data_IF_713456782451
#
_entry.id   IF_713456782451
#
_cell.length_a   1.000
_cell.length_b   1.000
_cell.length_c   1.000
_cell.angle_alpha   90.00
_cell.angle_beta   90.00
_cell.angle_gamma   90.00
#
_symmetry.space_group_name_H-M   'P 1'
#
loop_
_entity.id
_entity.type
_entity.pdbx_description
1 polymer ?
#
# COMPACT_ATOMS: atom_id res chain seq x y z
N UNK A 1 -27.96 13.01 80.59
CA UNK A 1 -26.29 12.94 80.20
C UNK A 1 -26.54 12.32 78.59
N UNK A 2 -25.80 13.31 77.87
CA UNK A 2 -25.16 12.66 76.56
C UNK A 2 -25.71 11.77 75.76
N UNK A 3 -26.79 12.25 74.13
CA UNK A 3 -25.74 12.52 72.90
C UNK A 3 -26.01 11.33 72.11
N UNK A 4 -26.56 10.62 70.86
CA UNK A 4 -26.84 11.74 69.46
C UNK A 4 -27.28 10.64 68.56
N UNK A 5 -27.94 10.84 67.18
CA UNK A 5 -27.66 10.65 65.92
C UNK A 5 -27.21 9.54 65.35
N UNK A 6 -27.86 9.02 64.64
CA UNK A 6 -28.42 9.80 62.93
C UNK A 6 -29.32 8.49 61.84
N UNK A 7 -30.04 8.28 61.46
CA UNK A 7 -30.69 8.04 60.13
C UNK A 7 -30.09 7.76 59.55
N UNK A 8 -30.58 6.81 58.44
CA UNK A 8 -29.67 6.31 57.28
C UNK A 8 -30.46 4.37 56.71
N UNK A 9 -31.52 4.45 55.89
CA UNK A 9 -31.81 5.07 54.01
C UNK A 9 -30.93 4.35 53.65
N UNK A 10 -31.76 2.91 53.48
CA UNK A 10 -31.36 2.13 52.88
C UNK A 10 -32.26 2.40 51.10
N UNK A 11 -30.98 2.74 50.38
CA UNK A 11 -31.31 2.92 48.24
C UNK A 11 -30.53 1.60 48.07
N UNK A 12 -31.63 1.14 47.55
CA UNK A 12 -30.94 -0.57 46.76
C UNK A 12 -30.22 0.37 45.30
N UNK A 13 -29.34 0.08 45.36
CA UNK A 13 -28.39 0.00 43.70
C UNK A 13 -28.38 -0.88 42.80
N UNK A 14 -29.25 -1.01 42.32
CA UNK A 14 -29.48 -1.87 41.28
C UNK A 14 -28.40 -2.38 39.93
N UNK A 15 -27.14 -3.02 40.35
CA UNK A 15 -25.79 -3.17 38.94
C UNK A 15 -26.05 -4.01 38.02
N UNK A 16 -26.94 -3.02 37.21
CA UNK A 16 -26.46 -3.81 35.54
C UNK A 16 -25.23 -4.25 35.07
N UNK A 17 -24.71 -5.34 35.18
CA UNK A 17 -23.99 -6.02 34.70
C UNK A 17 -24.03 -5.73 33.16
N UNK A 18 -23.35 -4.62 32.32
CA UNK A 18 -23.48 -5.19 30.91
C UNK A 18 -22.59 -6.37 30.85
N UNK A 19 -22.74 -7.05 29.98
CA UNK A 19 -21.54 -8.09 29.30
C UNK A 19 -21.36 -7.84 27.79
N UNK A 20 -19.81 -7.03 28.64
CA UNK A 20 -19.22 -6.83 26.97
C UNK A 20 -18.84 -8.22 25.95
N UNK A 21 -19.49 -8.15 25.19
CA UNK A 21 -19.04 -9.19 23.74
C UNK A 21 -17.64 -8.96 23.30
N UNK A 22 -16.83 -9.62 23.16
CA UNK A 22 -15.44 -9.22 22.93
C UNK A 22 -15.54 -9.66 21.83
N UNK A 23 -15.42 -9.30 20.69
CA UNK A 23 -15.51 -9.46 19.61
C UNK A 23 -13.91 -9.45 19.17
N UNK A 24 -12.97 -10.23 19.19
CA UNK A 24 -11.78 -10.28 18.43
C UNK A 24 -12.07 -10.11 17.24
N UNK A 25 -11.63 -8.97 16.79
CA UNK A 25 -11.32 -8.88 15.59
C UNK A 25 -9.63 -8.70 14.90
N UNK A 26 -9.01 -9.66 14.69
CA UNK A 26 -7.21 -9.36 14.72
C UNK A 26 -7.51 -8.18 13.64
N UNK A 27 -6.87 -7.41 14.04
CA UNK A 27 -6.89 -5.72 13.16
C UNK A 27 -5.48 -5.66 12.47
N UNK A 28 -5.81 -5.96 11.37
CA UNK A 28 -4.71 -5.99 10.14
C UNK A 28 -4.20 -4.36 9.92
N UNK A 29 -2.94 -3.99 10.08
CA UNK A 29 -2.69 -2.52 9.90
C UNK A 29 -2.34 -2.06 8.89
N UNK A 30 -3.07 -0.86 8.89
CA UNK A 30 -2.01 0.55 7.80
C UNK A 30 -1.19 0.03 7.17
N UNK A 31 -0.48 -1.33 6.52
CA UNK A 31 0.68 -0.94 6.47
C UNK A 31 0.25 -2.23 5.04
N UNK A 32 1.43 -1.31 3.98
CA UNK A 32 2.11 -2.13 2.89
C UNK A 32 1.81 -3.47 3.24
N UNK A 33 0.83 -4.11 2.47
CA UNK A 33 0.36 -6.05 2.59
C UNK A 33 1.36 -6.61 1.42
N UNK A 34 2.46 -7.09 2.08
CA UNK A 34 3.32 -7.94 0.94
C UNK A 34 2.92 -9.74 1.21
N UNK A 35 3.43 -10.11 0.26
CA UNK A 35 2.73 -11.93 0.54
C UNK A 35 3.11 -12.47 1.62
N UNK A 36 2.48 -13.33 1.82
CA UNK A 36 2.96 -13.63 3.72
C UNK A 36 3.53 -15.31 2.74
N UNK A 37 3.15 -16.08 1.72
CA UNK A 37 4.55 -16.89 1.48
C UNK A 37 4.46 -17.41 -0.12
N UNK A 38 5.14 -17.89 -0.96
CA UNK A 38 5.35 -18.61 -2.16
C UNK A 38 4.75 -19.74 -1.68
N UNK A 39 3.57 -19.83 -3.02
CA UNK A 39 2.68 -20.74 -3.13
C UNK A 39 3.46 -22.01 -4.25
N UNK A 40 3.81 -21.78 -5.24
CA UNK A 40 4.77 -22.55 -5.71
C UNK A 40 5.89 -20.80 -6.89
N UNK A 41 6.91 -21.94 -7.46
CA UNK A 41 8.09 -20.76 -7.79
C UNK A 41 8.30 -22.19 -9.22
N UNK A 42 8.32 -21.88 -10.52
CA UNK A 42 8.72 -22.82 -11.44
C UNK A 42 10.11 -21.61 -12.49
N UNK A 43 11.20 -21.72 -11.55
CA UNK A 43 12.41 -20.96 -12.66
C UNK A 43 12.51 -21.24 -13.89
N UNK A 44 12.26 -19.89 -14.42
CA UNK A 44 12.59 -19.87 -15.80
C UNK A 44 14.10 -20.31 -16.47
N UNK A 45 14.74 -20.17 -17.61
CA UNK A 45 15.94 -19.95 -18.20
C UNK A 45 16.59 -18.72 -18.62
N UNK A 46 17.93 -18.47 -18.24
CA UNK A 46 18.94 -17.55 -18.27
C UNK A 46 19.13 -17.14 -16.91
N UNK A 47 18.47 -15.99 -16.30
CA UNK A 47 18.95 -15.49 -14.87
C UNK A 47 18.47 -16.19 -14.19
N UNK A 48 19.78 -16.46 -13.03
CA UNK A 48 18.75 -17.21 -11.75
C UNK A 48 19.05 -16.00 -10.67
N UNK A 49 19.27 -15.07 -10.57
CA UNK A 49 19.49 -13.75 -9.37
C UNK A 49 18.76 -14.37 -8.43
N UNK A 50 19.29 -14.20 -7.17
CA UNK A 50 17.60 -14.44 -6.24
C UNK A 50 17.46 -15.44 -5.74
N UNK A 51 17.57 -16.08 -7.02
CA UNK A 51 16.88 -18.06 -6.43
C UNK A 51 17.86 -18.93 -5.19
N UNK A 52 19.00 -18.29 -4.70
CA UNK A 52 19.77 -19.51 -4.36
C UNK A 52 19.17 -19.41 -2.60
N UNK A 53 18.86 -20.05 -2.14
CA UNK A 53 18.36 -20.18 -0.56
C UNK A 53 18.71 -19.96 0.31
N UNK A 54 19.68 -18.71 -0.01
CA UNK A 54 20.33 -17.81 1.10
C UNK A 54 19.48 -16.52 1.12
N UNK A 55 19.03 -16.15 0.17
CA UNK A 55 17.88 -15.32 -0.37
C UNK A 55 16.30 -16.07 -0.51
N UNK A 56 16.24 -17.32 -1.53
CA UNK A 56 14.65 -17.14 -1.29
C UNK A 56 14.31 -17.97 -0.25
N UNK A 57 12.70 -18.02 0.20
CA UNK A 57 11.72 -16.98 -0.66
C UNK A 57 11.71 -15.95 -0.07
N UNK A 58 12.74 -15.05 0.78
CA UNK A 58 12.32 -13.72 1.45
C UNK A 58 12.21 -12.50 0.79
N UNK A 59 13.34 -12.47 -0.73
CA UNK A 59 13.66 -11.50 -1.22
C UNK A 59 11.81 -11.71 -1.91
N UNK A 60 11.65 -12.36 -2.35
CA UNK A 60 10.02 -12.62 -2.75
C UNK A 60 8.74 -11.96 -2.28
N UNK A 61 9.27 -11.78 -1.21
CA UNK A 61 8.06 -11.70 0.21
C UNK A 61 8.34 -10.62 1.11
N UNK A 62 9.28 -9.64 0.06
CA UNK A 62 9.45 -8.23 1.18
C UNK A 62 8.80 -7.11 0.68
N UNK A 63 9.19 -5.97 1.04
CA UNK A 63 8.75 -4.78 -0.23
C UNK A 63 9.81 -4.22 -1.09
N UNK A 64 9.29 -3.15 -1.69
CA UNK A 64 10.42 -2.87 -2.67
C UNK A 64 11.87 -2.38 -2.24
N UNK A 65 12.52 -2.86 -3.11
CA UNK A 65 13.93 -2.18 -2.66
C UNK A 65 14.14 -0.74 -2.86
N UNK A 66 14.17 -0.25 -1.60
CA UNK A 66 14.35 1.46 -1.17
C UNK A 66 15.36 2.31 -2.07
N UNK A 67 16.37 1.21 -2.36
CA UNK A 67 17.71 1.75 -2.82
C UNK A 67 17.16 1.68 -4.97
N UNK A 68 16.23 1.33 -4.96
CA UNK A 68 15.55 1.16 -6.76
C UNK A 68 14.89 2.65 -6.94
N UNK A 69 15.71 3.19 -8.33
CA UNK A 69 15.35 4.36 -9.06
C UNK A 69 14.90 4.02 -10.38
N UNK A 70 14.47 5.10 -11.34
CA UNK A 70 13.91 5.58 -12.48
C UNK A 70 15.26 4.97 -13.19
N UNK A 71 16.50 5.47 -12.72
CA UNK A 71 17.57 5.18 -13.83
C UNK A 71 18.77 4.89 -12.81
N UNK A 72 18.50 3.24 -11.82
CA UNK A 72 19.27 2.93 -11.27
C UNK A 72 18.38 1.09 -11.02
N UNK A 73 19.15 0.76 -11.33
CA UNK A 73 18.68 -1.10 -10.98
C UNK A 73 18.95 -1.31 -9.67
N UNK A 74 17.79 -2.55 -9.14
CA UNK A 74 18.43 -3.05 -8.02
C UNK A 74 19.47 -4.24 -8.13
N UNK A 75 20.68 -4.26 -7.91
CA UNK A 75 21.73 -5.50 -8.35
C UNK A 75 21.80 -6.13 -6.64
N UNK A 76 21.32 -6.14 -5.61
CA UNK A 76 21.27 -7.12 -4.49
C UNK A 76 19.90 -8.03 -4.98
N UNK A 77 20.61 -9.11 -4.55
CA UNK A 77 19.83 -10.48 -4.85
C UNK A 77 19.22 -10.88 -3.66
N UNK A 78 19.37 -10.25 -2.51
CA UNK A 78 18.13 -9.83 -0.93
C UNK A 78 16.88 -8.90 -1.51
N UNK A 79 16.86 -8.21 -2.56
CA UNK A 79 15.87 -7.32 -2.62
C UNK A 79 15.18 -7.95 -3.97
N UNK A 80 15.77 -8.69 -4.91
CA UNK A 80 15.56 -9.23 -6.22
C UNK A 80 15.37 -10.46 -5.99
N UNK A 81 14.65 -11.24 -7.09
CA UNK A 81 13.76 -12.92 -7.17
C UNK A 81 13.94 -12.46 -8.72
N UNK A 82 15.38 -12.75 -9.81
CA UNK A 82 15.12 -12.92 -11.20
C UNK A 82 14.18 -14.48 -11.36
N UNK A 83 13.09 -14.44 -12.14
CA UNK A 83 11.81 -15.45 -12.33
C UNK A 83 12.64 -16.25 -13.50
N UNK A 84 13.81 -15.81 -14.49
CA UNK A 84 14.54 -16.13 -15.24
C UNK A 84 13.11 -16.44 -16.59
N UNK A 85 13.82 -16.26 -17.94
CA UNK A 85 12.44 -16.01 -18.99
C UNK A 85 11.51 -17.05 -19.28
N UNK A 86 10.65 -17.46 -19.26
CA UNK A 86 9.03 -17.94 -19.10
C UNK A 86 9.06 -18.42 -17.60
N UNK A 87 9.58 -17.95 -16.72
CA UNK A 87 9.85 -18.59 -15.53
C UNK A 87 8.27 -17.89 -14.57
N UNK A 88 8.27 -18.52 -13.50
CA UNK A 88 6.39 -18.18 -12.90
C UNK A 88 6.54 -18.01 -11.64
N UNK A 89 6.07 -17.57 -10.38
CA UNK A 89 6.15 -17.45 -9.08
C UNK A 89 4.21 -16.71 -9.22
N UNK A 90 3.54 -17.85 -7.83
CA UNK A 90 2.37 -17.47 -7.38
C UNK A 90 3.24 -17.47 -5.98
N UNK A 91 2.34 -16.12 -5.80
CA UNK A 91 2.58 -15.54 -4.15
C UNK A 91 1.14 -15.67 -3.50
N UNK A 92 1.30 -15.91 -2.16
CA UNK A 92 0.03 -16.22 -1.28
C UNK A 92 -0.42 -14.88 -0.17
N UNK A 93 -1.54 -15.01 0.03
CA UNK A 93 -2.01 -13.41 1.10
C UNK A 93 -3.10 -14.09 1.85
N UNK A 94 -2.24 -14.23 3.11
CA UNK A 94 -3.31 -14.18 4.40
C UNK A 94 -4.27 -13.89 4.47
N UNK A 95 -4.31 -12.45 4.16
CA UNK A 95 -5.18 -11.38 4.02
C UNK A 95 -6.07 -11.22 2.59
N UNK A 96 -6.93 -11.55 2.16
CA UNK A 96 -7.45 -11.48 0.68
C UNK A 96 -6.95 -9.82 0.55
N UNK A 97 -7.11 -9.69 -1.11
CA UNK A 97 -6.51 -8.53 -1.78
C UNK A 97 -8.42 -8.19 -2.14
N UNK A 98 -8.67 -7.24 -1.59
CA UNK A 98 -10.11 -7.03 -1.97
C UNK A 98 -10.30 -5.85 -3.02
N UNK A 99 -11.13 -6.54 -3.84
CA UNK A 99 -11.71 -5.31 -5.05
C UNK A 99 -12.03 -4.55 -4.38
N UNK A 100 -11.73 -2.87 -4.57
CA UNK A 100 -11.95 -1.28 -4.55
C UNK A 100 -11.63 -0.88 -5.59
N UNK A 101 -12.26 0.50 -5.36
CA UNK A 101 -12.29 1.47 -6.09
C UNK A 101 -11.10 2.19 -6.79
N UNK A 102 -10.49 1.52 -7.77
CA UNK A 102 -9.31 1.73 -8.46
C UNK A 102 -8.24 0.47 -8.57
N UNK A 103 -6.57 0.38 -8.45
CA UNK A 103 -5.83 -0.31 -8.22
C UNK A 103 -5.82 -1.05 -6.66
N UNK A 104 -5.68 -2.52 -6.81
CA UNK A 104 -5.88 -2.92 -5.48
C UNK A 104 -4.49 -3.67 -5.39
N UNK A 105 -3.57 -3.81 -6.05
CA UNK A 105 -2.05 -4.15 -5.88
C UNK A 105 -1.58 -3.69 -6.65
N UNK A 106 -0.07 -3.91 -6.54
CA UNK A 106 0.96 -3.43 -7.99
C UNK A 106 1.87 -4.07 -7.56
N UNK A 107 2.78 -5.02 -8.91
CA UNK A 107 3.37 -5.14 -9.28
C UNK A 107 4.97 -4.60 -9.19
N UNK A 108 5.89 -4.86 -8.74
CA UNK A 108 7.30 -4.17 -8.61
C UNK A 108 7.91 -4.86 -9.73
N UNK A 109 8.92 -4.64 -10.62
CA UNK A 109 10.16 -5.02 -11.06
C UNK A 109 11.23 -4.80 -11.01
N UNK A 110 12.41 -4.55 -11.17
CA UNK A 110 13.77 -4.35 -11.37
C UNK A 110 13.65 -2.98 -12.81
N UNK A 111 12.93 -2.62 -13.20
CA UNK A 111 12.88 -2.11 -14.60
C UNK A 111 13.57 -0.73 -14.32
N UNK A 112 14.13 -0.44 -15.33
CA UNK A 112 14.77 0.93 -15.07
C UNK A 112 14.80 2.02 -16.76
N UNK A 113 15.34 3.03 -16.60
CA UNK A 113 15.87 3.69 -17.76
C UNK A 113 17.48 3.72 -17.90
N UNK A 114 17.68 2.83 -19.20
CA UNK A 114 19.32 3.39 -19.30
C UNK A 114 19.33 4.46 -20.20
N UNK A 115 20.81 4.30 -20.79
CA UNK A 115 21.35 5.36 -22.12
C UNK A 115 21.97 4.47 -23.17
N UNK A 116 21.44 4.56 -24.28
CA UNK A 116 22.20 4.19 -25.51
C UNK A 116 21.85 5.59 -26.56
N UNK A 117 24.15 5.47 -26.33
CA UNK A 117 24.45 6.88 -27.09
C UNK A 117 23.22 8.35 -25.95
N UNK A 118 22.78 8.96 -27.01
CA UNK A 118 21.61 10.09 -26.77
C UNK A 118 20.30 9.92 -26.35
N UNK A 119 19.91 8.59 -26.44
CA UNK A 119 18.29 8.03 -26.18
C UNK A 119 18.33 7.23 -24.96
N UNK A 120 17.43 8.00 -23.78
CA UNK A 120 16.87 7.36 -23.24
C UNK A 120 16.13 6.11 -23.20
N UNK A 121 16.63 4.91 -22.59
CA UNK A 121 15.49 3.35 -23.26
C UNK A 121 14.88 3.08 -22.41
N UNK A 122 13.80 2.37 -21.92
CA UNK A 122 13.51 1.83 -20.78
C UNK A 122 14.02 0.42 -21.07
N UNK A 123 14.80 -0.36 -20.22
CA UNK A 123 14.76 -1.78 -20.11
C UNK A 123 13.33 -2.17 -19.38
N UNK A 124 12.72 -3.46 -19.93
CA UNK A 124 11.59 -3.51 -19.71
C UNK A 124 11.61 -5.09 -19.56
N UNK A 125 11.33 -5.77 -18.46
CA UNK A 125 11.48 -7.21 -18.69
C UNK A 125 10.06 -7.86 -18.68
N UNK A 126 8.41 -7.78 -19.17
CA UNK A 126 7.60 -7.81 -18.72
C UNK A 126 7.02 -8.72 -18.59
N UNK A 127 6.04 -8.80 -17.00
CA UNK A 127 5.43 -10.39 -16.92
C UNK A 127 3.71 -10.25 -17.17
N UNK A 128 3.34 -11.26 -17.77
CA UNK A 128 1.34 -11.27 -17.29
C UNK A 128 1.30 -11.58 -16.16
N UNK A 129 0.09 -11.31 -15.82
CA UNK A 129 -0.43 -11.10 -13.90
C UNK A 129 -1.82 -11.38 -14.60
N UNK A 130 -1.51 -12.73 -13.41
CA UNK A 130 -2.51 -13.67 -12.94
C UNK A 130 -3.14 -13.76 -11.65
N UNK A 131 -4.18 -13.52 -11.70
CA UNK A 131 -5.12 -13.62 -10.06
C UNK A 131 -6.13 -15.05 -9.84
N UNK A 132 -6.15 -15.44 -8.50
CA UNK A 132 -6.83 -16.43 -7.98
C UNK A 132 -7.16 -16.11 -6.26
N UNK A 133 -8.78 -17.14 -5.84
CA UNK A 133 -9.07 -17.30 -4.90
C UNK A 133 -8.43 -18.71 -4.24
N UNK A 134 -8.49 -19.70 -5.08
CA UNK A 134 -7.90 -20.90 -4.37
C UNK A 134 -6.14 -21.21 -5.09
N UNK A 135 -5.58 -20.61 -5.66
CA UNK A 135 -4.19 -20.86 -6.23
C UNK A 135 -4.53 -22.00 -7.25
N UNK A 136 -5.45 -22.25 -7.94
CA UNK A 136 -5.06 -23.66 -8.84
C UNK A 136 -6.12 -23.15 -10.30
N UNK A 137 -7.25 -21.77 -9.81
CA UNK A 137 -8.11 -21.13 -11.18
C UNK A 137 -7.30 -20.14 -11.17
N UNK A 138 -6.95 -19.46 -12.34
CA UNK A 138 -6.22 -18.25 -12.23
C UNK A 138 -7.17 -17.31 -13.76
N UNK A 139 -7.54 -16.59 -13.67
CA UNK A 139 -7.95 -15.42 -14.50
C UNK A 139 -6.58 -14.18 -14.68
N UNK A 140 -6.47 -14.29 -15.99
CA UNK A 140 -5.37 -13.19 -16.19
C UNK A 140 -5.97 -11.93 -16.70
N UNK A 141 -4.80 -11.16 -16.48
CA UNK A 141 -5.42 -9.67 -17.04
C UNK A 141 -4.85 -9.43 -18.24
N UNK A 142 -5.57 -9.44 -19.31
CA UNK A 142 -5.22 -8.68 -20.76
C UNK A 142 -4.00 -7.78 -20.63
N UNK A 143 -3.54 -8.08 -21.56
CA UNK A 143 -2.43 -7.05 -22.23
C UNK A 143 -1.81 -7.21 -24.23
N UNK A 144 -1.65 -6.04 -24.10
CA UNK A 144 -1.24 -5.74 -25.43
C UNK A 144 0.19 -6.18 -25.48
N UNK A 145 1.15 -7.20 -25.94
CA UNK A 145 2.02 -8.15 -26.44
C UNK A 145 3.14 -6.43 -27.29
N UNK A 146 2.62 -6.21 -27.78
CA UNK A 146 3.55 -4.77 -28.47
C UNK A 146 3.93 -3.73 -27.85
N UNK A 147 3.02 -3.11 -27.40
CA UNK A 147 2.85 -1.66 -26.18
C UNK A 147 3.07 -2.29 -24.87
N UNK A 148 3.08 -3.51 -24.83
CA UNK A 148 3.19 -3.81 -23.33
C UNK A 148 2.21 -3.49 -21.98
N UNK A 149 1.37 -2.16 -22.81
CA UNK A 149 -0.07 -2.08 -21.91
C UNK A 149 -0.66 -3.35 -21.04
N UNK A 150 -0.87 -3.64 -20.31
CA UNK A 150 -1.32 -3.86 -19.15
C UNK A 150 -0.12 -5.29 -18.77
N UNK A 151 0.71 -5.06 -18.88
CA UNK A 151 1.76 -6.24 -18.15
C UNK A 151 2.69 -5.08 -17.32
N UNK A 152 2.90 -6.07 -15.90
CA UNK A 152 3.65 -5.58 -15.30
C UNK A 152 5.87 -5.55 -15.98
N UNK A 153 6.34 -4.88 -15.63
CA UNK A 153 7.84 -4.88 -15.72
C UNK A 153 8.06 -3.46 -16.49
N UNK A 154 7.23 -2.50 -16.83
CA UNK A 154 6.97 -1.26 -17.39
C UNK A 154 7.21 -0.22 -16.55
N UNK A 155 7.14 0.17 -15.78
CA UNK A 155 7.13 1.59 -14.76
C UNK A 155 8.25 1.14 -13.61
N UNK A 156 9.31 1.90 -13.62
CA UNK A 156 10.63 1.53 -12.65
C UNK A 156 10.45 2.10 -11.37
N UNK A 157 10.22 1.00 -10.61
CA UNK A 157 10.31 0.98 -8.67
C UNK A 157 11.00 2.90 -7.96
N UNK A 158 10.03 2.98 -7.45
CA UNK A 158 10.68 3.88 -6.97
C UNK A 158 10.89 3.85 -5.50
N UNK A 159 11.82 3.82 -4.96
CA UNK A 159 12.13 3.07 -3.16
C UNK A 159 12.23 4.11 -2.47
N UNK A 160 12.02 4.92 -3.02
CA UNK A 160 11.53 6.72 -1.85
C UNK A 160 10.49 6.36 -1.32
N UNK A 161 9.36 6.25 -1.75
CA UNK A 161 8.17 6.71 -1.80
C UNK A 161 7.54 4.92 -1.39
N UNK A 162 6.40 5.65 -0.80
CA UNK A 162 5.25 4.67 -0.51
C UNK A 162 4.99 3.48 -1.70
N UNK A 163 5.06 2.46 -1.47
CA UNK A 163 4.82 1.32 -2.22
C UNK A 163 3.21 1.27 -2.57
N UNK A 164 2.20 1.84 -1.34
CA UNK A 164 0.64 1.36 -1.72
C UNK A 164 0.23 3.16 -2.07
N UNK A 165 1.35 4.17 -2.30
CA UNK A 165 0.97 5.07 -3.36
C UNK A 165 1.48 5.06 -4.67
N UNK A 166 0.34 4.70 -5.48
CA UNK A 166 0.48 4.31 -7.02
C UNK A 166 0.94 5.41 -7.91
N UNK A 167 0.63 6.74 -7.30
CA UNK A 167 1.39 7.74 -8.48
C UNK A 167 2.88 7.95 -7.98
N UNK A 168 3.11 7.55 -7.44
CA UNK A 168 4.98 7.81 -7.11
C UNK A 168 5.70 6.67 -6.89
N UNK A 169 5.08 5.43 -6.87
CA UNK A 169 5.31 4.26 -5.97
C UNK A 169 6.52 3.62 -7.16
N UNK A 170 6.12 3.84 -8.45
CA UNK A 170 6.52 3.08 -9.76
C UNK A 170 5.85 1.95 -9.49
N UNK A 171 5.93 0.67 -10.10
CA UNK A 171 5.77 -0.32 -10.50
C UNK A 171 4.06 -0.41 -11.45
N UNK A 172 3.81 -1.38 -11.64
CA UNK A 172 2.22 -1.58 -12.69
C UNK A 172 1.34 -1.88 -11.12
N UNK A 173 0.30 -1.45 -11.78
CA UNK A 173 -0.69 -1.60 -10.70
C UNK A 173 -1.68 -1.86 -11.33
N UNK A 174 -2.90 -2.98 -10.76
CA UNK A 174 -3.88 -3.85 -11.00
C UNK A 174 -5.05 -3.73 -10.46
N UNK A 175 -6.42 -4.03 -11.23
CA UNK A 175 -7.54 -3.44 -10.25
C UNK A 175 -8.23 -4.63 -10.91
N UNK A 176 -9.04 -5.12 -9.70
CA UNK A 176 -9.36 -6.65 -9.97
C UNK A 176 -10.55 -6.40 -10.24
N UNK A 177 -11.74 -5.33 -10.55
CA UNK A 177 -12.71 -4.83 -11.37
C UNK A 177 -12.32 -5.04 -12.80
N UNK A 178 -11.18 -5.06 -13.14
CA UNK A 178 -10.70 -5.23 -14.78
C UNK A 178 -11.58 -6.67 -15.06
N UNK A 179 -10.77 -7.64 -14.04
CA UNK A 179 -11.57 -9.29 -14.26
C UNK A 179 -12.03 -9.74 -13.68
N UNK A 180 -13.57 -9.07 -13.31
CA UNK A 180 -14.69 -9.35 -12.88
C UNK A 180 -14.96 -10.08 -11.37
N UNK A 181 -13.69 -10.17 -10.49
CA UNK A 181 -13.36 -10.72 -9.32
C UNK A 181 -13.46 -9.62 -8.03
N UNK A 182 -13.86 -10.12 -7.15
CA UNK A 182 -14.09 -8.86 -5.75
C UNK A 182 -13.18 -9.13 -4.71
N UNK A 183 -12.49 -10.09 -4.84
CA UNK A 183 -11.18 -10.45 -3.66
C UNK A 183 -10.78 -11.96 -4.44
N UNK A 184 -9.11 -12.14 -4.05
CA UNK A 184 -8.69 -13.17 -4.34
C UNK A 184 -7.41 -13.13 -3.14
N UNK A 185 -6.85 -14.40 -3.00
CA UNK A 185 -5.78 -14.63 -2.30
C UNK A 185 -4.11 -15.11 -2.69
N UNK A 186 -4.08 -15.14 -4.49
CA UNK A 186 -2.87 -15.47 -4.73
C UNK A 186 -2.89 -14.37 -6.02
N UNK A 187 -1.43 -14.10 -6.30
CA UNK A 187 -1.37 -13.49 -7.64
C UNK A 187 -0.06 -14.17 -8.19
N UNK A 188 -0.33 -14.76 -9.15
CA UNK A 188 0.64 -15.36 -10.24
C UNK A 188 1.47 -13.90 -11.22
N UNK A 189 2.77 -14.30 -11.25
CA UNK A 189 3.45 -13.32 -12.14
C UNK A 189 4.17 -14.15 -13.06
N UNK A 190 4.11 -14.46 -14.21
CA UNK A 190 4.58 -15.27 -15.05
C UNK A 190 5.81 -14.36 -16.20
N UNK A 191 7.09 -14.74 -16.43
CA UNK A 191 7.75 -13.92 -17.37
C UNK A 191 7.10 -14.14 -18.65
N UNK A 192 7.03 -12.94 -19.34
CA UNK A 192 6.53 -13.19 -20.64
C UNK A 192 8.22 -12.36 -21.78
N UNK A 193 8.94 -12.43 -20.89
CA UNK A 193 9.93 -11.95 -21.79
C UNK A 193 10.66 -12.37 -23.02
N UNK A 194 10.74 -13.03 -23.27
CA UNK A 194 10.97 -13.81 -24.75
C UNK A 194 9.93 -13.85 -25.55
N UNK A 195 8.75 -12.92 -25.42
CA UNK A 195 7.93 -12.63 -26.94
C UNK A 195 9.00 -11.33 -27.57
N UNK A 196 9.69 -10.40 -26.47
CA UNK A 196 10.32 -9.60 -27.00
C UNK A 196 11.43 -9.82 -27.40
N UNK A 197 12.09 -10.78 -26.71
CA UNK A 197 13.38 -10.87 -26.78
C UNK A 197 13.60 -11.69 -27.83
N UNK A 198 12.62 -12.12 -28.46
CA UNK A 198 12.33 -13.12 -29.90
C UNK A 198 12.11 -12.26 -31.04
N UNK A 199 11.51 -11.42 -31.07
CA UNK A 199 11.53 -10.56 -31.69
C UNK A 199 12.24 -8.82 -32.00
N UNK A 200 13.45 -8.90 -32.50
CA UNK A 200 14.34 -7.61 -32.96
C UNK A 200 13.57 -6.71 -33.35
N UNK A 201 12.06 -6.52 -33.95
CA UNK A 201 11.32 -4.96 -34.07
C UNK A 201 10.53 -4.64 -33.22
N UNK A 202 10.72 -5.58 -31.89
CA UNK A 202 9.62 -5.03 -31.08
C UNK A 202 10.18 -3.62 -30.56
N UNK A 203 9.17 -2.97 -29.94
CA UNK A 203 9.76 -1.78 -29.74
C UNK A 203 10.66 -1.59 -28.20
N UNK A 204 10.85 -2.45 -27.19
CA UNK A 204 11.43 -2.77 -26.08
C UNK A 204 12.61 -3.78 -26.37
N UNK A 205 12.68 -4.08 -27.28
CA UNK A 205 13.97 -4.91 -28.10
C UNK A 205 15.00 -4.46 -27.43
N UNK A 206 15.86 -5.69 -26.65
CA UNK A 206 17.56 -5.37 -26.09
C UNK A 206 17.97 -6.61 -26.45
N UNK A 207 19.33 -7.27 -26.69
CA UNK A 207 20.07 -8.59 -26.52
C UNK A 207 20.21 -9.26 -25.38
N UNK A 208 20.50 -8.23 -23.72
CA UNK A 208 20.81 -8.26 -22.95
C UNK A 208 19.56 -8.76 -21.98
N UNK A 209 18.04 -9.12 -22.22
CA UNK A 209 17.04 -9.42 -21.60
C UNK A 209 17.14 -10.79 -21.05
N UNK A 210 16.86 -10.96 -20.33
CA UNK A 210 17.10 -12.26 -19.38
C UNK A 210 16.12 -12.99 -18.65
N UNK A 211 15.05 -11.99 -18.10
CA UNK A 211 13.53 -12.07 -17.58
C UNK A 211 13.25 -11.44 -16.47
N UNK A 212 12.11 -11.18 -16.09
CA UNK A 212 11.59 -10.35 -14.71
C UNK A 212 12.03 -10.44 -13.63
N UNK A 213 12.47 -9.63 -12.98
CA UNK A 213 13.23 -9.78 -11.95
C UNK A 213 12.16 -9.10 -10.94
N UNK A 214 11.81 -9.79 -9.81
CA UNK A 214 10.46 -9.47 -8.97
C UNK A 214 11.20 -8.55 -8.04
N UNK A 215 10.76 -7.87 -7.39
CA UNK A 215 11.06 -6.62 -6.97
C UNK A 215 9.68 -6.86 -5.54
N UNK A 216 8.93 -6.61 -6.01
CA UNK A 216 7.46 -6.83 -4.55
C UNK A 216 6.46 -7.06 -5.50
N UNK A 217 5.72 -7.45 -4.77
CA UNK A 217 4.20 -7.68 -4.81
C UNK A 217 3.66 -6.57 -3.87
N UNK A 218 2.57 -5.96 -4.00
CA UNK A 218 2.35 -5.41 -2.69
C UNK A 218 0.62 -4.79 -2.44
N UNK A 219 -0.13 -5.48 -1.75
CA UNK A 219 -1.64 -5.35 -2.33
C UNK A 219 -2.10 -4.05 -1.23
N UNK A 220 -2.84 -3.03 -2.20
CA UNK A 220 -3.03 -1.97 -1.64
C UNK A 220 -3.81 -1.51 -0.44
N UNK A 221 -4.14 -1.18 0.76
CA UNK A 221 -5.25 -1.25 1.62
C UNK A 221 -6.56 -0.21 1.21
N UNK A 222 -7.74 -1.02 1.71
CA UNK A 222 -8.56 0.00 1.13
C UNK A 222 -8.78 1.35 1.57
N UNK A 223 -8.45 1.89 3.01
CA UNK A 223 -8.32 3.00 3.68
C UNK A 223 -7.55 4.40 2.79
N UNK A 224 -6.50 3.60 1.95
CA UNK A 224 -5.80 4.47 1.51
C UNK A 224 -6.56 4.68 0.21
N UNK A 225 -6.99 4.14 -0.57
CA UNK A 225 -8.35 4.60 -1.89
C UNK A 225 -9.53 5.74 -1.45
N UNK A 226 -9.61 5.60 0.17
CA UNK A 226 -11.26 6.90 0.23
C UNK A 226 -9.97 7.87 0.17
N UNK A 227 -9.18 8.12 0.71
CA UNK A 227 -7.96 9.52 0.82
C UNK A 227 -7.71 10.06 -0.85
N UNK A 228 -7.51 8.84 -1.58
CA UNK A 228 -7.15 9.80 -2.66
C UNK A 228 -8.25 10.24 -3.48
N UNK A 229 -9.74 9.64 -3.58
CA UNK A 229 -10.88 9.99 -3.57
C UNK A 229 -11.42 11.45 -3.26
N UNK A 230 -11.16 11.44 -1.71
CA UNK A 230 -11.71 13.10 -1.24
C UNK A 230 -10.83 13.83 -1.62
N UNK A 231 -9.30 14.13 -1.90
CA UNK A 231 -8.87 14.81 -2.45
C UNK A 231 -9.04 15.20 -3.75
N UNK A 232 -9.44 14.50 -4.99
CA UNK A 232 -9.71 14.40 -6.17
C UNK A 232 -10.78 15.54 -6.07
N UNK A 233 -11.71 14.94 -5.07
CA UNK A 233 -12.88 16.25 -5.44
C UNK A 233 -13.64 17.15 -4.50
N UNK A 234 -12.28 17.40 -4.04
CA UNK A 234 -12.58 18.76 -3.31
C UNK A 234 -11.92 20.29 -4.12
N UNK A 235 -12.72 21.07 -4.39
CA UNK A 235 -12.53 21.98 -4.94
C UNK A 235 -11.03 22.56 -4.11
N UNK A 236 -10.18 23.16 -4.83
CA UNK A 236 -8.67 23.46 -4.85
C UNK A 236 -8.36 24.75 -3.67
N UNK A 237 -9.66 25.19 -2.86
CA UNK A 237 -9.51 26.43 -2.08
C UNK A 237 -8.90 26.02 -0.88
N UNK A 238 -8.71 25.25 -0.16
CA UNK A 238 -7.99 25.33 1.60
C UNK A 238 -7.74 23.76 1.58
N UNK A 239 -7.01 22.93 1.27
CA UNK A 239 -6.19 21.88 1.83
C UNK A 239 -5.93 21.65 3.45
N UNK A 240 -6.28 20.68 4.17
CA UNK A 240 -5.49 20.62 5.32
C UNK A 240 -4.03 20.63 5.72
N UNK A 241 -3.17 21.56 5.83
CA UNK A 241 -2.09 21.75 6.08
C UNK A 241 -1.43 20.69 7.46
N UNK A 242 -0.52 20.28 7.86
CA UNK A 242 -0.04 19.38 8.53
C UNK A 242 1.51 19.90 8.85
N UNK A 243 1.67 20.59 10.24
CA UNK A 243 3.58 21.17 10.07
C UNK A 243 3.74 20.79 11.82
N UNK A 244 4.65 20.07 12.39
CA UNK A 244 5.13 19.73 11.66
C UNK A 244 5.02 18.11 10.54
N UNK A 245 5.12 17.85 9.91
CA UNK A 245 4.63 16.47 8.81
C UNK A 245 6.08 15.84 8.43
N UNK A 246 6.84 14.77 9.28
CA UNK A 246 6.31 14.06 10.53
C UNK A 246 6.42 14.92 11.59
N UNK A 247 5.51 14.52 12.37
CA UNK A 247 5.74 15.32 13.72
C UNK A 247 5.76 14.58 15.00
N UNK A 248 6.58 15.08 16.18
CA UNK A 248 7.16 13.92 17.62
C UNK A 248 6.38 14.44 18.51
N UNK A 249 5.93 15.45 18.65
CA UNK A 249 4.92 15.74 20.00
C UNK A 249 3.62 17.16 19.45
N UNK A 250 3.65 17.37 18.64
CA UNK A 250 3.00 18.31 18.29
C UNK A 250 2.66 18.13 16.80
N UNK A 251 1.18 18.85 16.34
CA UNK A 251 1.22 19.22 15.07
C UNK A 251 -0.06 20.10 14.47
N UNK A 252 0.60 21.43 13.70
CA UNK A 252 -0.13 22.49 13.59
C UNK A 252 -1.36 21.91 12.27
N UNK A 253 -2.38 22.32 12.59
CA UNK A 253 -3.34 21.56 11.35
C UNK A 253 -4.33 22.93 10.79
N UNK A 254 -3.85 23.41 10.03
CA UNK A 254 -4.57 24.62 9.33
C UNK A 254 -5.31 24.21 7.81
N UNK A 255 -6.63 24.73 8.12
CA UNK A 255 -7.96 24.30 7.53
C UNK A 255 -8.84 24.97 7.74
N UNK A 256 -9.97 25.30 6.93
CA UNK A 256 -11.70 26.11 6.94
C UNK A 256 -12.13 25.21 7.68
N UNK A 257 -12.12 24.93 8.86
CA UNK A 257 -12.55 23.78 10.36
C UNK A 257 -12.54 24.38 11.67
N UNK A 258 -14.00 24.01 11.45
CA UNK A 258 -14.06 24.31 13.10
C UNK A 258 -14.17 22.85 14.39
N UNK A 259 -13.95 21.74 13.33
CA UNK A 259 -13.82 21.13 14.34
C UNK A 259 -12.53 19.57 14.30
N UNK A 260 -11.64 18.78 14.87
CA UNK A 260 -10.63 18.19 14.69
C UNK A 260 -10.32 17.35 14.95
N UNK A 261 -10.70 16.12 14.61
CA UNK A 261 -10.16 14.55 15.40
C UNK A 261 -8.98 14.04 14.58
N UNK A 262 -8.13 13.22 15.22
CA UNK A 262 -7.07 12.17 15.14
C UNK A 262 -7.88 10.76 14.76
N UNK A 263 -7.42 10.19 13.88
CA UNK A 263 -8.13 8.68 13.97
C UNK A 263 -6.87 8.15 13.57
N UNK A 264 -7.21 6.56 14.39
CA UNK A 264 -5.92 5.64 14.05
C UNK A 264 -6.38 4.79 12.58
N UNK A 265 -5.19 3.90 12.30
CA UNK A 265 -5.74 2.95 11.40
C UNK A 265 -6.51 1.79 11.71
N UNK A 266 -7.35 2.21 12.44
CA UNK A 266 -8.43 0.96 12.73
C UNK A 266 -10.20 2.26 12.68
N UNK A 267 -9.72 3.30 12.35
CA UNK A 267 -10.89 4.12 12.09
C UNK A 267 -11.36 4.73 13.70
N UNK A 268 -10.78 4.30 14.78
CA UNK A 268 -11.17 4.62 16.52
C UNK A 268 -10.54 6.28 16.16
N UNK A 269 -11.52 7.17 16.89
CA UNK A 269 -10.89 8.23 17.27
C UNK A 269 -10.30 8.32 18.49
N UNK A 270 -8.65 8.79 18.36
CA UNK A 270 -7.91 8.46 19.03
C UNK A 270 -7.43 10.27 20.17
N UNK A 271 -7.80 10.79 18.89
CA UNK A 271 -7.79 12.18 19.62
C UNK A 271 -9.14 13.09 19.48
N UNK A 272 -9.95 13.48 19.77
CA UNK A 272 -10.78 14.11 19.90
C UNK A 272 -10.60 15.86 20.11
N UNK A 273 -11.37 16.59 19.54
CA UNK A 273 -11.40 18.49 19.89
C UNK A 273 -12.53 18.76 19.55
N UNK A 274 -13.78 18.53 20.83
CA UNK A 274 -15.12 19.34 20.09
C UNK A 274 -14.92 20.23 20.81
N UNK A 275 -13.77 21.39 20.99
CA UNK A 275 -13.64 22.84 21.21
C UNK A 275 -14.12 23.76 20.00
N UNK A 276 -15.19 24.74 20.34
CA UNK A 276 -15.23 25.69 18.88
C UNK A 276 -14.16 26.66 19.07
N UNK A 277 -13.53 26.86 17.86
CA UNK A 277 -12.25 27.54 17.80
C UNK A 277 -12.06 28.84 16.48
N UNK A 278 -12.21 30.11 16.95
CA UNK A 278 -12.16 31.62 15.94
C UNK A 278 -11.07 31.22 15.07
N UNK A 279 -10.02 30.65 15.29
CA UNK A 279 -8.69 30.25 14.00
C UNK A 279 -9.18 28.49 13.51
N UNK A 280 -8.46 29.86 12.04
CA UNK A 280 -8.43 28.22 11.09
C UNK A 280 -6.73 27.70 11.28
N UNK A 281 -6.09 27.68 12.30
CA UNK A 281 -5.30 26.77 13.15
C UNK A 281 -4.81 26.61 14.17
N UNK A 282 -4.82 25.20 14.59
CA UNK A 282 -5.15 24.32 15.85
C UNK A 282 -3.59 23.96 15.77
N UNK A 283 -2.95 23.81 17.06
CA UNK A 283 -2.12 22.96 17.49
C UNK A 283 -2.39 21.86 18.23
N UNK A 284 -2.42 20.71 17.86
CA UNK A 284 -2.97 19.44 18.11
C UNK A 284 -1.68 18.79 19.15
N UNK A 285 -1.82 18.69 19.96
CA UNK A 285 -0.73 17.79 20.90
C UNK A 285 -0.66 16.46 20.63
N UNK A 286 -0.05 15.69 20.18
CA UNK A 286 -0.13 14.39 19.25
C UNK A 286 1.40 13.48 20.17
N UNK A 287 1.86 14.04 21.38
CA UNK A 287 2.61 13.06 22.21
C UNK A 287 2.63 12.31 22.65
N UNK A 288 1.12 11.72 23.33
CA UNK A 288 1.21 10.18 23.11
C UNK A 288 0.30 9.51 22.23
N UNK A 289 0.43 10.04 21.05
CA UNK A 289 0.44 9.06 20.12
C UNK A 289 1.81 8.20 19.66
N UNK A 290 1.58 7.14 19.38
CA UNK A 290 2.65 5.73 19.25
C UNK A 290 3.02 6.21 17.88
N UNK A 291 4.23 5.96 17.34
CA UNK A 291 4.91 6.11 15.98
C UNK A 291 4.09 5.44 15.20
N UNK A 292 3.85 6.03 14.15
CA UNK A 292 2.89 5.76 12.89
C UNK A 292 2.27 6.50 12.51
N UNK A 293 0.83 6.09 11.19
CA UNK A 293 0.35 7.05 10.72
C UNK A 293 -1.23 6.97 11.32
N UNK A 294 -1.60 8.15 11.53
CA UNK A 294 -3.06 8.84 11.75
C UNK A 294 -3.54 9.16 10.59
N UNK A 295 -4.75 9.66 10.44
CA UNK A 295 -5.64 10.43 9.59
C UNK A 295 -6.52 11.99 10.84
N UNK A 296 -6.05 12.96 10.48
CA UNK A 296 -6.56 14.23 10.38
C UNK A 296 -7.69 14.36 10.42
N UNK A 297 -8.79 14.30 10.49
CA UNK A 297 -10.24 14.98 9.82
C UNK A 297 -10.54 16.22 10.78
N UNK A 298 -10.60 16.91 9.43
CA UNK A 298 -11.41 18.08 9.52
C UNK A 298 -12.55 18.55 9.17
N UNK A 299 -13.79 19.01 10.03
CA UNK A 299 -15.20 19.07 9.35
C UNK A 299 -14.92 21.04 9.45
N UNK A 300 -15.25 21.24 8.06
CA UNK A 300 -15.90 23.22 7.66
C UNK A 300 -17.11 23.33 8.49
N UNK A 301 -17.40 24.50 8.39
CA UNK A 301 -18.63 25.13 9.16
C UNK A 301 -19.65 24.61 8.42
N UNK A 302 -20.01 24.33 7.57
CA UNK A 302 -20.71 24.05 6.34
C UNK A 302 -20.79 22.49 6.34
N UNK A 303 -20.14 21.49 7.14
CA UNK A 303 -20.51 20.16 7.08
C UNK A 303 -19.38 19.42 6.29
N UNK A 304 -18.47 20.40 5.34
CA UNK A 304 -17.75 19.29 4.66
C UNK A 304 -16.59 18.71 5.34
N UNK A 305 -15.83 17.87 5.18
CA UNK A 305 -15.36 16.67 6.05
C UNK A 305 -13.76 16.58 4.97
N UNK A 306 -12.88 16.54 5.28
CA UNK A 306 -11.69 16.65 4.67
C UNK A 306 -10.60 16.20 5.45
N UNK A 307 -9.71 15.76 4.86
CA UNK A 307 -8.46 14.49 5.76
C UNK A 307 -6.87 14.83 5.12
N UNK A 308 -6.49 14.84 5.88
CA UNK A 308 -4.70 14.64 5.76
C UNK A 308 -4.05 13.72 6.55
N UNK A 309 -3.02 13.35 6.11
CA UNK A 309 -2.13 11.56 6.47
C UNK A 309 -1.13 12.49 7.88
N UNK A 310 -1.40 12.26 8.73
CA UNK A 310 -0.32 12.60 9.91
C UNK A 310 0.69 11.24 10.09
N UNK A 311 2.04 11.58 9.93
CA UNK A 311 2.72 10.60 10.22
C UNK A 311 3.65 11.15 11.84
N UNK A 312 3.62 10.35 12.73
CA UNK A 312 4.06 10.42 13.90
C UNK A 312 5.69 9.48 14.38
N UNK A 313 7.01 10.17 13.97
CA UNK A 313 8.28 9.29 14.69
C UNK A 313 8.74 9.97 15.75
N UNK A 314 8.93 8.88 16.62
CA UNK A 314 9.74 8.81 17.52
C UNK A 314 11.29 8.05 17.64
#
# INVERSE_FOLDING_TARGET
MKAHISCTGIALISSIASIALVAMVASTSATAQPPSAVHSFVPGTGQSSGQGAEYFPANALGYPDTNARRNAQSVDPREVLSLGMDGEIVLRFDTPIVDGPGADFTVFENAFYGSIGAREVLFAEPAQIGVSRDGNTFVDFAFDSLTLAGCAGTIPTNGNESPIDTRVSGGNSFDLAKVGIDSVRFVRVRDITRMVANNTSHPFWDATLSGFDLDAVIAIPQWVREVSRSIATSDSRVAVRLVPNPATSHVRVSGAGASYRVVDRFGNIVLRDDSEYSSDVRVVDVGELVSGSYIVECTSSDGARRTALLRIVR
#
